data_IF_671677621653
#
_entry.id   IF_671677621653
#
_cell.length_a   1.000
_cell.length_b   1.000
_cell.length_c   1.000
_cell.angle_alpha   90.00
_cell.angle_beta   90.00
_cell.angle_gamma   90.00
#
_symmetry.space_group_name_H-M   'P 1'
#
loop_
_entity.id
_entity.type
_entity.pdbx_description
1 polymer ?
#
# COMPACT_ATOMS: atom_id res chain seq x y z
N UNK A 1 29.97 8.47 45.85
CA UNK A 1 30.57 7.94 45.37
C UNK A 1 30.39 6.79 44.34
N UNK A 2 29.67 7.37 42.91
CA UNK A 2 28.67 5.99 42.36
C UNK A 2 29.33 5.56 41.22
N UNK A 3 29.69 4.70 40.87
CA UNK A 3 30.68 3.62 40.11
C UNK A 3 29.66 3.74 38.57
N UNK A 4 30.38 4.28 37.77
CA UNK A 4 29.65 4.26 36.17
C UNK A 4 29.60 2.71 35.57
N UNK A 5 28.46 2.86 35.13
CA UNK A 5 27.73 1.71 34.36
C UNK A 5 29.12 1.10 33.22
N UNK A 6 28.67 -0.22 33.46
CA UNK A 6 29.61 -0.60 32.19
C UNK A 6 29.07 -0.61 30.86
N UNK A 7 29.71 -0.44 29.85
CA UNK A 7 29.35 -0.27 28.47
C UNK A 7 29.04 -1.57 27.96
N UNK A 8 28.16 -1.74 26.90
CA UNK A 8 27.91 -2.97 26.07
C UNK A 8 28.27 -3.64 25.48
N UNK A 9 28.99 -5.02 25.77
CA UNK A 9 29.60 -5.18 25.10
C UNK A 9 29.14 -5.94 23.54
N UNK A 10 30.06 -5.67 22.55
CA UNK A 10 30.14 -6.16 21.15
C UNK A 10 29.86 -7.66 20.98
N UNK A 11 28.86 -8.45 20.67
CA UNK A 11 28.72 -9.64 20.53
C UNK A 11 28.34 -9.89 18.94
N UNK A 12 29.14 -10.10 17.85
CA UNK A 12 29.10 -9.98 16.64
C UNK A 12 29.14 -11.39 16.68
N UNK A 13 27.26 -11.92 16.40
CA UNK A 13 26.98 -13.25 15.82
C UNK A 13 25.74 -12.72 14.78
N UNK A 14 26.01 -13.59 13.61
CA UNK A 14 25.43 -13.28 12.44
C UNK A 14 23.77 -13.15 12.41
N UNK A 15 23.20 -12.26 11.60
CA UNK A 15 22.16 -11.32 11.96
C UNK A 15 20.91 -12.65 11.02
N UNK A 16 20.66 -13.47 11.52
CA UNK A 16 19.42 -14.44 11.38
C UNK A 16 18.59 -14.25 12.63
N UNK A 17 17.85 -13.05 12.44
CA UNK A 17 16.64 -13.14 13.16
C UNK A 17 15.27 -12.92 11.87
N UNK A 18 14.48 -14.46 12.23
CA UNK A 18 13.43 -14.84 11.72
C UNK A 18 12.20 -13.95 12.66
N UNK A 19 11.81 -12.74 11.25
CA UNK A 19 10.34 -12.16 11.44
C UNK A 19 9.67 -12.97 11.25
N UNK A 20 8.66 -12.92 12.71
CA UNK A 20 7.26 -13.27 12.55
C UNK A 20 6.22 -12.33 11.49
N UNK A 21 6.91 -11.31 11.02
CA UNK A 21 5.88 -10.85 10.39
C UNK A 21 5.95 -11.09 9.20
N UNK A 22 4.30 -10.08 8.93
CA UNK A 22 3.76 -10.68 7.01
C UNK A 22 5.21 -10.69 5.98
N UNK A 23 5.23 -11.96 5.76
CA UNK A 23 5.95 -11.59 3.98
C UNK A 23 5.40 -10.63 2.53
N UNK A 24 6.15 -9.54 2.21
CA UNK A 24 5.26 -8.57 1.35
C UNK A 24 6.09 -8.68 0.22
N UNK A 25 5.38 -8.71 -0.91
CA UNK A 25 5.81 -8.63 -2.21
C UNK A 25 5.68 -6.78 -2.67
N UNK A 26 6.90 -7.07 -3.29
CA UNK A 26 6.74 -5.17 -3.96
C UNK A 26 6.78 -5.14 -5.36
N UNK A 27 5.50 -4.46 -5.46
CA UNK A 27 5.40 -4.24 -7.05
C UNK A 27 5.84 -2.56 -7.81
N UNK A 28 7.30 -2.28 -8.49
CA UNK A 28 7.56 -1.42 -8.78
C UNK A 28 8.80 -0.69 -7.63
N UNK A 29 9.66 -0.72 -7.89
CA UNK A 29 11.11 -0.24 -6.88
C UNK A 29 11.83 1.05 -7.54
N UNK A 30 10.47 1.65 -7.52
CA UNK A 30 10.89 3.39 -7.93
C UNK A 30 10.94 3.97 -6.01
N UNK A 31 10.80 5.47 -6.71
CA UNK A 31 11.26 6.09 -5.16
C UNK A 31 9.90 5.66 -3.81
N UNK A 32 8.92 5.63 -4.17
CA UNK A 32 7.46 4.89 -3.23
C UNK A 32 7.96 3.87 -2.99
N UNK A 33 7.82 2.46 -3.64
CA UNK A 33 8.29 1.50 -3.42
C UNK A 33 9.64 1.30 -2.17
N UNK A 34 10.70 2.21 -2.70
CA UNK A 34 11.68 2.45 -1.35
C UNK A 34 10.77 2.84 -0.10
N UNK A 35 10.11 4.14 -0.50
CA UNK A 35 9.58 4.89 0.53
C UNK A 35 8.91 3.80 1.32
N UNK A 36 8.25 2.66 1.10
CA UNK A 36 7.67 1.90 2.23
C UNK A 36 8.46 0.93 2.25
N UNK A 37 9.39 0.12 1.61
CA UNK A 37 10.06 -0.66 2.16
C UNK A 37 11.44 -0.49 3.31
N UNK A 38 11.99 0.35 3.22
CA UNK A 38 12.56 0.81 4.18
C UNK A 38 12.37 1.32 5.56
N UNK A 39 10.71 1.65 5.91
CA UNK A 39 10.26 1.55 7.46
C UNK A 39 10.09 0.07 7.96
N UNK A 40 9.71 -0.69 7.14
CA UNK A 40 9.06 -1.81 6.99
C UNK A 40 10.20 -3.20 7.08
N UNK A 41 11.43 -2.44 6.64
CA UNK A 41 12.55 -3.52 6.84
C UNK A 41 13.33 -2.99 7.86
N UNK A 42 13.54 -1.57 8.59
CA UNK A 42 13.81 -0.86 9.64
C UNK A 42 13.29 -1.23 10.87
N UNK A 43 11.81 -1.20 10.94
CA UNK A 43 11.38 -2.09 11.77
C UNK A 43 10.79 -3.25 12.77
N UNK A 44 11.08 -4.30 11.39
CA UNK A 44 11.05 -5.43 11.06
C UNK A 44 9.40 -6.04 11.82
N UNK A 45 8.78 -4.92 10.76
CA UNK A 45 7.35 -4.93 11.04
C UNK A 45 6.70 -6.21 9.85
N UNK A 46 7.62 -6.69 9.35
CA UNK A 46 7.35 -7.74 8.11
C UNK A 46 9.09 -8.27 7.39
N UNK A 47 8.70 -9.20 6.37
CA UNK A 47 10.08 -9.36 5.40
C UNK A 47 9.76 -8.97 4.22
N UNK A 48 10.55 -8.25 3.23
CA UNK A 48 10.03 -8.24 2.12
C UNK A 48 10.89 -9.05 1.15
N UNK A 49 10.17 -9.98 0.47
CA UNK A 49 10.59 -11.23 0.00
C UNK A 49 10.53 -11.31 -1.48
N UNK A 50 10.38 -10.70 -2.57
CA UNK A 50 9.57 -10.48 -3.98
C UNK A 50 9.76 -9.32 -4.14
N UNK A 51 10.35 -8.89 -5.03
CA UNK A 51 10.19 -7.34 -5.96
C UNK A 51 9.76 -8.05 -7.39
N UNK A 52 9.04 -7.29 -7.79
CA UNK A 52 8.50 -7.18 -9.43
C UNK A 52 8.87 -5.87 -9.99
N UNK A 53 9.72 -5.77 -10.74
CA UNK A 53 10.32 -4.35 -11.95
C UNK A 53 10.66 -4.80 -12.49
N UNK A 54 10.23 -3.88 -13.94
CA UNK A 54 10.65 -4.09 -15.43
C UNK A 54 11.95 -3.59 -15.74
N UNK A 55 12.66 -2.32 -14.81
CA UNK A 55 13.76 -1.86 -15.25
C UNK A 55 14.83 -2.59 -14.17
N UNK A 56 15.98 -3.16 -14.83
CA UNK A 56 16.98 -4.49 -14.07
C UNK A 56 18.23 -3.54 -13.06
N UNK A 57 18.05 -2.57 -13.35
CA UNK A 57 19.20 -2.17 -12.12
C UNK A 57 18.46 -1.73 -11.19
N UNK A 58 16.68 -1.26 -10.87
CA UNK A 58 16.11 -0.50 -10.24
C UNK A 58 15.85 -1.92 -9.34
N UNK A 59 15.31 -3.17 -10.11
CA UNK A 59 15.10 -4.44 -9.37
C UNK A 59 16.03 -4.94 -8.50
N UNK A 60 17.48 -4.92 -9.20
CA UNK A 60 18.22 -5.39 -8.55
C UNK A 60 18.79 -4.19 -7.41
N UNK A 61 18.79 -3.09 -7.43
CA UNK A 61 19.19 -2.09 -6.34
C UNK A 61 18.23 -2.42 -5.32
N UNK A 62 16.91 -2.33 -5.53
CA UNK A 62 15.78 -2.50 -4.25
C UNK A 62 16.03 -3.78 -3.94
N UNK A 63 16.31 -5.31 -4.43
CA UNK A 63 16.33 -6.33 -3.66
C UNK A 63 17.61 -6.71 -3.11
N UNK A 64 18.70 -5.81 -3.68
CA UNK A 64 20.16 -6.15 -2.73
C UNK A 64 19.80 -4.92 -1.28
N UNK A 65 18.74 -4.20 -1.54
CA UNK A 65 19.02 -3.49 -0.45
C UNK A 65 17.55 -4.34 0.60
N UNK A 66 17.13 -4.97 0.38
CA UNK A 66 16.05 -5.32 1.62
C UNK A 66 15.53 -6.94 1.21
N UNK A 67 16.25 -7.64 0.24
CA UNK A 67 15.52 -8.75 -0.06
C UNK A 67 17.04 -10.03 0.14
N UNK A 68 18.03 -9.53 -0.71
CA UNK A 68 18.97 -10.63 -0.68
C UNK A 68 20.85 -10.15 -0.22
N UNK A 69 20.19 -8.45 -0.03
CA UNK A 69 22.34 -8.40 0.39
C UNK A 69 22.70 -8.63 -0.96
N UNK A 70 23.78 -7.37 -0.39
CA UNK A 70 24.70 -7.46 -1.06
C UNK A 70 25.54 -8.36 -1.97
N UNK A 71 25.63 -9.68 -1.12
CA UNK A 71 27.04 -10.60 -1.49
C UNK A 71 25.97 -11.64 -1.98
N UNK A 72 25.03 -11.54 -2.95
CA UNK A 72 24.65 -13.34 -3.59
C UNK A 72 23.48 -12.66 -4.45
N UNK A 73 23.64 -13.68 -5.51
CA UNK A 73 22.47 -13.41 -6.82
C UNK A 73 21.18 -13.12 -5.80
N UNK A 74 20.19 -12.76 -6.84
CA UNK A 74 18.85 -13.07 -6.18
C UNK A 74 18.20 -14.61 -6.83
N UNK A 75 17.51 -15.03 -5.76
CA UNK A 75 17.06 -16.48 -6.06
C UNK A 75 15.54 -16.71 -6.90
N UNK A 76 15.41 -17.55 -8.14
CA UNK A 76 14.45 -17.61 -8.74
C UNK A 76 13.21 -17.43 -8.37
N UNK A 77 12.47 -17.12 -7.17
CA UNK A 77 11.85 -16.46 -6.75
C UNK A 77 11.46 -15.51 -5.82
N UNK A 78 12.64 -14.48 -5.61
CA UNK A 78 13.00 -13.12 -4.88
C UNK A 78 12.50 -11.85 -6.62
N UNK A 79 12.97 -12.36 -7.53
CA UNK A 79 12.58 -11.03 -8.10
C UNK A 79 11.90 -11.58 -9.67
N UNK A 80 10.94 -10.31 -10.24
CA UNK A 80 10.62 -10.58 -11.90
C UNK A 80 10.60 -9.65 -12.15
N UNK A 81 10.21 -9.76 -13.51
CA UNK A 81 10.30 -8.50 -14.35
C UNK A 81 9.16 -7.79 -14.65
N UNK A 82 7.44 -8.70 -14.48
CA UNK A 82 6.38 -8.61 -14.60
C UNK A 82 5.92 -9.28 -13.32
N UNK A 83 4.70 -8.78 -12.62
CA UNK A 83 3.86 -9.36 -11.51
C UNK A 83 2.90 -10.46 -11.54
N UNK A 84 2.98 -10.46 -12.94
CA UNK A 84 2.45 -11.63 -13.62
C UNK A 84 2.81 -12.88 -13.27
N UNK A 85 4.10 -13.05 -13.72
CA UNK A 85 5.34 -13.58 -13.69
C UNK A 85 5.19 -14.24 -12.65
N UNK A 86 5.65 -13.92 -11.11
CA UNK A 86 5.21 -13.95 -9.90
C UNK A 86 3.87 -14.76 -9.30
N UNK A 87 2.60 -14.24 -10.19
CA UNK A 87 1.74 -14.92 -10.56
C UNK A 87 1.75 -16.63 -10.91
N UNK A 88 2.01 -16.32 -11.63
CA UNK A 88 2.46 -18.06 -12.43
C UNK A 88 3.30 -18.84 -11.29
N UNK A 89 4.59 -18.13 -11.32
CA UNK A 89 5.54 -19.19 -10.56
C UNK A 89 4.70 -19.25 -8.52
N UNK A 90 3.74 -18.53 -8.47
CA UNK A 90 2.89 -18.51 -6.77
C UNK A 90 1.72 -19.97 -7.35
N UNK A 91 1.21 -19.60 -7.99
CA UNK A 91 0.37 -20.75 -8.67
C UNK A 91 0.95 -22.37 -8.95
N UNK A 92 1.58 -22.47 -9.90
CA UNK A 92 2.93 -23.32 -9.74
C UNK A 92 3.37 -23.84 -8.90
N UNK A 93 3.90 -22.98 -7.43
CA UNK A 93 4.77 -23.17 -6.69
C UNK A 93 3.50 -24.13 -5.73
N UNK A 94 2.06 -23.66 -5.47
CA UNK A 94 1.02 -24.11 -4.34
C UNK A 94 0.55 -25.70 -5.47
N UNK A 95 0.77 -25.73 -6.20
CA UNK A 95 0.17 -26.53 -7.05
C UNK A 95 1.83 -28.24 -6.80
N UNK A 96 2.66 -27.40 -6.97
CA UNK A 96 3.37 -28.30 -6.51
C UNK A 96 3.96 -28.85 -4.63
N UNK A 97 3.01 -27.88 -3.88
CA UNK A 97 2.98 -28.16 -2.67
C UNK A 97 2.01 -29.24 -2.35
N UNK A 98 0.54 -29.51 -3.33
CA UNK A 98 -0.65 -29.67 -2.79
C UNK A 98 0.19 -31.33 -3.45
N UNK A 99 0.79 -31.44 -4.90
CA UNK A 99 1.60 -32.61 -5.46
C UNK A 99 2.54 -32.82 -4.05
N UNK A 100 2.91 -32.48 -3.22
CA UNK A 100 4.29 -33.36 -2.07
C UNK A 100 5.19 -32.98 -2.78
N UNK A 101 5.52 -32.62 -3.93
CA UNK A 101 7.12 -32.30 -4.38
C UNK A 101 7.75 -31.67 -3.65
N UNK A 102 7.44 -30.71 -2.98
CA UNK A 102 8.00 -29.68 -2.40
C UNK A 102 7.41 -29.35 -0.71
N UNK A 103 8.04 -29.71 0.00
CA UNK A 103 7.88 -29.57 1.51
C UNK A 103 6.67 -27.79 1.56
N UNK A 104 5.63 -27.58 2.10
CA UNK A 104 5.29 -26.42 2.38
C UNK A 104 5.75 -25.91 3.68
N UNK A 105 7.16 -24.86 3.21
CA UNK A 105 7.51 -24.52 4.24
C UNK A 105 7.34 -24.28 5.81
N UNK A 106 7.49 -24.71 6.80
CA UNK A 106 7.07 -24.95 7.88
C UNK A 106 5.70 -23.73 8.37
N UNK A 107 5.25 -24.16 9.59
CA UNK A 107 3.82 -23.11 10.09
C UNK A 107 4.20 -21.87 10.41
N UNK A 108 5.27 -21.49 10.59
CA UNK A 108 5.50 -20.34 10.80
C UNK A 108 6.25 -19.34 9.48
N UNK A 109 6.09 -20.11 8.07
CA UNK A 109 6.69 -19.66 7.16
C UNK A 109 5.06 -20.20 6.19
N UNK A 110 4.14 -20.04 6.40
CA UNK A 110 3.24 -19.64 5.41
C UNK A 110 3.19 -18.76 4.69
N UNK A 111 3.13 -19.01 3.30
CA UNK A 111 2.92 -18.26 2.13
C UNK A 111 1.68 -17.36 2.16
N UNK A 112 1.04 -17.42 3.80
CA UNK A 112 0.31 -17.15 4.03
C UNK A 112 -0.10 -15.46 4.22
N UNK A 113 -1.07 -15.24 3.40
CA UNK A 113 -1.03 -13.71 3.24
C UNK A 113 -0.15 -12.84 3.15
N UNK A 114 0.41 -13.14 1.99
CA UNK A 114 1.31 -11.92 0.75
C UNK A 114 0.01 -10.51 1.41
N UNK A 115 0.44 -9.68 2.24
CA UNK A 115 0.40 -8.23 2.43
C UNK A 115 0.53 -7.26 1.45
N UNK A 116 -0.38 -7.05 0.20
CA UNK A 116 -0.28 -6.59 -0.72
C UNK A 116 -0.06 -4.90 -0.43
N UNK A 117 1.06 -3.85 -1.15
CA UNK A 117 1.30 -2.78 -0.41
C UNK A 117 0.97 -2.14 -1.95
N UNK A 118 -0.22 -1.54 -2.64
CA UNK A 118 -0.38 -0.89 -3.75
C UNK A 118 0.34 0.37 -3.44
N UNK A 119 1.51 0.67 -3.72
CA UNK A 119 2.36 1.98 -4.34
C UNK A 119 1.77 2.28 -5.58
N UNK A 120 0.25 2.51 -5.92
CA UNK A 120 -0.19 3.18 -6.73
C UNK A 120 -0.76 4.57 -6.16
N UNK A 121 0.09 6.10 -6.73
CA UNK A 121 -0.89 7.13 -7.23
C UNK A 121 -1.35 7.11 -7.80
N UNK A 122 -3.04 6.70 -8.16
CA UNK A 122 -3.92 7.09 -8.83
C UNK A 122 -4.10 8.90 -8.56
N UNK A 123 -3.53 9.33 -9.98
CA UNK A 123 -3.95 10.71 -10.06
C UNK A 123 -5.20 10.31 -10.90
N UNK A 124 -6.22 10.17 -10.42
CA UNK A 124 -7.52 10.52 -11.43
C UNK A 124 -8.88 11.34 -10.84
N UNK A 125 -8.57 12.64 -10.91
CA UNK A 125 -9.83 13.57 -11.75
C UNK A 125 -11.07 13.37 -10.92
N UNK A 126 -11.45 14.49 -10.38
CA UNK A 126 -12.59 14.94 -9.65
C UNK A 126 -14.04 14.92 -10.83
N UNK A 127 -14.83 13.98 -10.45
CA UNK A 127 -15.65 13.35 -11.47
C UNK A 127 -16.96 14.11 -11.58
N UNK A 128 -16.96 15.40 -11.64
CA UNK A 128 -18.07 16.34 -11.99
C UNK A 128 -17.68 17.75 -12.58
N UNK A 129 -16.23 18.17 -13.07
CA UNK A 129 -16.25 19.21 -13.91
C UNK A 129 -14.68 18.82 -14.52
N UNK A 130 -15.09 19.51 -15.54
CA UNK A 130 -14.34 19.03 -17.16
C UNK A 130 -12.61 19.71 -16.68
N UNK A 131 -11.98 19.08 -15.98
CA UNK A 131 -10.84 19.24 -15.10
C UNK A 131 -9.95 18.24 -15.40
N UNK A 132 -9.48 17.60 -16.80
CA UNK A 132 -8.39 16.44 -16.31
C UNK A 132 -7.19 17.10 -15.62
N UNK A 133 -6.58 16.67 -15.12
CA UNK A 133 -5.46 16.98 -14.44
C UNK A 133 -4.44 16.16 -15.41
N UNK A 134 -4.23 15.86 -16.49
CA UNK A 134 -2.65 15.46 -16.83
C UNK A 134 -2.09 16.91 -17.81
N UNK A 135 -0.50 16.65 -17.64
CA UNK A 135 -0.22 17.72 -17.94
C UNK A 135 -0.58 19.56 -16.81
N UNK A 136 -0.81 19.30 -16.25
CA UNK A 136 -0.86 21.17 -15.30
C UNK A 136 0.56 21.97 -14.29
N UNK A 137 0.33 23.03 -14.62
CA UNK A 137 1.09 23.76 -13.76
C UNK A 137 1.19 23.33 -12.34
N UNK A 138 0.24 23.09 -11.47
CA UNK A 138 0.09 22.44 -9.94
C UNK A 138 0.22 20.73 -10.34
N UNK A 139 1.06 20.24 -10.40
CA UNK A 139 1.65 18.92 -10.52
C UNK A 139 1.41 18.87 -8.95
N UNK A 140 0.87 17.66 -8.32
CA UNK A 140 0.54 17.22 -6.75
C UNK A 140 -0.31 18.11 -5.74
N UNK A 141 -0.19 18.90 -6.24
CA UNK A 141 -1.79 20.33 -5.98
C UNK A 141 -3.28 19.42 -5.82
N UNK A 142 -3.34 18.67 -4.51
CA UNK A 142 -4.82 18.13 -4.39
C UNK A 142 -5.52 19.14 -4.32
N UNK A 143 -6.65 19.43 -4.36
CA UNK A 143 -7.90 20.56 -4.27
C UNK A 143 -9.18 19.98 -4.58
N UNK A 144 -9.88 20.20 -3.96
CA UNK A 144 -11.57 20.06 -4.11
C UNK A 144 -12.36 20.91 -3.19
N UNK A 145 -13.94 20.95 -3.62
CA UNK A 145 -14.84 20.98 -3.03
C UNK A 145 -16.06 20.28 -2.33
N UNK A 146 -16.67 20.51 -1.24
CA UNK A 146 -17.42 19.25 -0.41
C UNK A 146 -18.83 19.99 -0.28
N UNK A 147 -19.73 19.96 -0.65
CA UNK A 147 -21.12 21.09 -0.43
C UNK A 147 -22.07 19.96 0.48
N UNK A 148 -22.01 20.92 1.50
CA UNK A 148 -23.70 20.20 2.58
C UNK A 148 -24.43 20.65 2.33
N UNK A 149 -25.19 20.57 2.99
CA UNK A 149 -26.75 21.66 3.23
C UNK A 149 -26.40 22.56 4.46
N UNK A 150 -25.41 22.53 5.19
CA UNK A 150 -24.90 23.04 6.91
C UNK A 150 -24.16 24.00 6.24
N UNK A 151 -23.19 23.94 5.19
CA UNK A 151 -21.83 24.36 4.98
C UNK A 151 -20.70 24.19 3.71
N UNK A 152 -19.88 24.41 3.23
CA UNK A 152 -18.99 24.07 2.43
C UNK A 152 -17.55 23.51 2.91
N UNK A 153 -16.54 22.59 2.77
CA UNK A 153 -15.80 22.35 2.99
C UNK A 153 -15.00 22.50 1.23
N UNK A 154 -13.99 23.44 1.09
CA UNK A 154 -12.86 24.13 0.24
C UNK A 154 -11.59 23.63 1.10
N UNK A 155 -10.86 22.46 -0.39
CA UNK A 155 -9.27 22.17 0.66
C UNK A 155 -8.35 22.44 -1.31
N UNK A 156 -6.73 22.74 -0.52
CA UNK A 156 -5.92 22.90 -1.34
C UNK A 156 -4.61 22.17 -0.91
N UNK A 157 -3.83 21.76 -0.91
CA UNK A 157 -2.48 21.18 -0.67
C UNK A 157 -1.76 22.09 0.48
N UNK A 158 -2.22 23.13 1.30
CA UNK A 158 -1.89 24.38 2.27
C UNK A 158 -3.22 24.35 3.31
N UNK A 159 -4.51 24.09 2.49
CA UNK A 159 -5.38 24.91 3.85
C UNK A 159 -6.60 24.13 3.64
N UNK A 160 -7.10 23.80 4.63
CA UNK A 160 -8.58 23.16 4.59
C UNK A 160 -9.31 24.49 5.05
N UNK A 161 -11.04 24.75 4.52
CA UNK A 161 -11.28 25.65 5.02
C UNK A 161 -12.52 25.35 4.84
N UNK A 162 -13.66 25.52 6.16
CA UNK A 162 -14.71 24.97 6.44
C UNK A 162 -15.51 26.21 6.69
N UNK A 163 -16.43 26.41 5.83
CA UNK A 163 -17.76 27.58 6.08
C UNK A 163 -18.87 26.89 6.99
N UNK A 164 -19.81 27.79 7.46
CA UNK A 164 -21.13 27.56 7.66
C UNK A 164 -21.60 28.51 7.72
N UNK A 165 -22.97 27.81 6.71
CA UNK A 165 -24.03 28.67 6.46
C UNK A 165 -24.76 29.18 7.32
N UNK A 166 -25.07 28.52 8.76
CA UNK A 166 -25.69 29.50 9.56
C UNK A 166 -25.50 30.52 10.46
N UNK A 167 -23.86 30.76 10.44
CA UNK A 167 -22.89 31.91 10.97
C UNK A 167 -22.33 32.53 10.26
N UNK A 168 -21.99 31.52 9.02
CA UNK A 168 -21.23 32.90 8.01
C UNK A 168 -19.49 32.77 7.71
N UNK A 169 -19.03 32.17 9.08
CA UNK A 169 -18.00 32.14 9.52
C UNK A 169 -17.39 30.92 8.40
N UNK A 170 -16.03 31.34 8.51
CA UNK A 170 -15.08 30.24 7.87
C UNK A 170 -14.03 30.13 9.29
N UNK A 171 -13.71 28.83 9.61
CA UNK A 171 -12.41 28.42 9.88
C UNK A 171 -11.72 28.00 9.13
N UNK A 172 -10.26 28.49 9.17
CA UNK A 172 -9.06 27.69 8.21
C UNK A 172 -8.04 26.87 9.13
N UNK A 173 -7.81 25.98 8.59
CA UNK A 173 -7.00 24.34 8.86
C UNK A 173 -5.67 24.61 8.43
N UNK A 174 -4.37 25.23 8.61
CA UNK A 174 -3.34 24.65 7.69
C UNK A 174 -2.81 23.09 7.74
N UNK A 175 -2.70 22.49 6.60
CA UNK A 175 -1.94 21.28 6.55
C UNK A 175 -0.88 21.34 6.88
N UNK A 176 0.01 20.59 7.82
CA UNK A 176 1.33 20.19 7.92
C UNK A 176 2.00 20.20 6.67
N UNK A 177 2.24 20.70 6.44
CA UNK A 177 3.86 19.83 4.82
C UNK A 177 4.79 19.12 5.48
N UNK A 178 4.40 17.85 5.60
CA UNK A 178 5.49 16.85 6.00
C UNK A 178 6.41 16.90 4.41
N UNK A 179 7.90 16.30 4.85
CA UNK A 179 9.24 16.45 4.19
C UNK A 179 9.02 15.94 2.41
N UNK A 180 10.50 16.32 2.16
CA UNK A 180 10.26 15.48 0.56
C UNK A 180 9.02 14.13 0.43
N UNK A 181 9.20 14.14 -0.91
CA UNK A 181 8.33 12.89 -1.86
C UNK A 181 6.58 13.91 -1.67
N UNK A 182 6.57 14.03 -2.87
CA UNK A 182 4.89 13.95 -3.27
C UNK A 182 3.90 14.82 -2.25
N UNK A 183 4.64 15.78 -1.62
CA UNK A 183 4.07 16.89 -0.85
C UNK A 183 3.43 16.15 0.68
N UNK A 184 4.51 15.35 1.30
CA UNK A 184 4.12 14.94 2.13
C UNK A 184 3.60 13.57 2.47
N UNK A 185 2.65 13.42 1.49
CA UNK A 185 1.47 12.47 1.83
C UNK A 185 2.60 10.86 2.30
N UNK A 186 3.59 10.62 1.41
CA UNK A 186 4.09 9.43 1.07
C UNK A 186 4.77 9.09 3.12
N UNK A 187 5.02 9.93 4.13
CA UNK A 187 5.56 10.07 5.08
C UNK A 187 4.82 9.25 5.97
N UNK A 188 3.83 9.94 6.12
CA UNK A 188 2.30 9.91 6.64
C UNK A 188 1.13 9.02 6.73
N UNK A 189 1.10 8.70 5.76
CA UNK A 189 0.90 7.06 5.04
C UNK A 189 1.21 5.90 5.64
N UNK A 190 3.10 5.89 5.34
CA UNK A 190 3.74 5.20 5.90
C UNK A 190 3.86 5.42 7.53
N UNK A 191 3.57 6.16 7.78
CA UNK A 191 3.48 6.09 9.13
C UNK A 191 2.16 5.22 9.82
N UNK A 192 0.93 6.01 9.11
CA UNK A 192 -0.51 5.23 9.15
C UNK A 192 -0.40 3.42 8.57
N UNK A 193 0.49 2.81 8.23
CA UNK A 193 1.06 1.81 7.67
C UNK A 193 1.54 1.04 8.83
N UNK A 194 2.14 1.30 8.93
CA UNK A 194 3.40 0.76 10.09
C UNK A 194 2.97 0.99 11.43
N UNK A 195 2.34 2.10 11.53
CA UNK A 195 1.58 1.79 13.64
C UNK A 195 0.49 0.83 13.62
N UNK A 196 0.05 0.61 12.44
CA UNK A 196 -1.00 -0.41 12.71
C UNK A 196 -0.93 -1.64 12.25
N UNK A 197 0.34 -1.68 11.62
CA UNK A 197 1.23 -3.02 11.91
C UNK A 197 1.91 -3.37 12.93
N UNK A 198 2.67 -2.27 13.77
CA UNK A 198 3.18 -2.58 14.90
C UNK A 198 2.36 -3.46 15.98
N UNK A 199 0.95 -2.30 15.89
CA UNK A 199 0.11 -2.66 17.00
C UNK A 199 -0.51 -4.31 17.21
N UNK A 200 -1.18 -4.45 15.68
CA UNK A 200 -1.14 -6.17 15.65
C UNK A 200 -0.03 -7.02 15.78
N UNK A 201 0.93 -7.06 15.36
CA UNK A 201 2.00 -7.81 15.51
C UNK A 201 2.50 -7.98 16.91
N UNK A 202 2.26 -6.66 17.54
CA UNK A 202 2.80 -6.54 18.99
C UNK A 202 1.46 -7.29 19.99
N UNK A 203 0.03 -7.63 19.23
CA UNK A 203 -1.06 -8.37 19.65
C UNK A 203 -1.81 -7.20 20.50
N UNK A 204 -1.64 -6.08 20.65
CA UNK A 204 -2.19 -4.65 21.11
C UNK A 204 -3.61 -4.75 20.57
N UNK A 205 -3.63 -4.79 19.69
CA UNK A 205 -5.35 -4.94 18.97
C UNK A 205 -5.45 -5.63 17.67
N UNK A 206 -6.70 -6.08 17.44
CA UNK A 206 -6.94 -6.66 16.03
C UNK A 206 -7.22 -6.14 15.00
N UNK A 207 -6.35 -6.62 13.79
CA UNK A 207 -6.23 -6.28 12.61
C UNK A 207 -7.46 -5.21 11.99
N UNK A 208 -8.74 -5.50 12.17
CA UNK A 208 -9.70 -4.98 11.63
C UNK A 208 -9.86 -3.51 12.16
N UNK A 209 -9.76 -3.47 13.56
CA UNK A 209 -9.74 -2.45 14.62
C UNK A 209 -8.49 -1.58 14.35
N UNK A 210 -7.58 -1.76 13.88
CA UNK A 210 -5.92 -1.43 13.57
C UNK A 210 -6.19 -0.93 12.39
N UNK A 211 -7.00 -1.22 11.10
CA UNK A 211 -6.85 -0.74 10.43
C UNK A 211 -8.21 0.50 9.88
N UNK A 212 -9.12 0.19 10.79
CA UNK A 212 -10.61 1.42 10.46
C UNK A 212 -9.82 2.27 11.53
N UNK A 213 -8.88 2.95 13.37
CA UNK A 213 -8.62 3.65 13.64
C UNK A 213 -7.54 4.67 12.45
N UNK A 214 -6.36 3.98 11.85
CA UNK A 214 -5.62 4.29 11.07
C UNK A 214 -5.41 4.81 9.62
N UNK A 215 -6.32 3.94 9.51
CA UNK A 215 -6.07 3.75 8.13
C UNK A 215 -7.41 4.31 7.22
N UNK A 216 -8.56 4.44 7.78
CA UNK A 216 -10.07 4.84 8.00
C UNK A 216 -10.61 4.57 6.57
N UNK A 217 -10.52 3.02 6.69
CA UNK A 217 -11.43 2.32 5.61
C UNK A 217 -10.93 1.15 5.88
N UNK A 218 -11.65 0.19 4.99
CA UNK A 218 -11.76 -1.15 5.45
C UNK A 218 -11.48 -1.44 3.96
N UNK A 219 -11.10 -3.21 4.06
CA UNK A 219 -10.66 -3.74 2.55
C UNK A 219 -11.27 -3.63 1.41
N UNK A 220 -13.05 -3.78 1.57
CA UNK A 220 -13.70 -3.98 0.96
C UNK A 220 -14.35 -2.18 -0.06
N UNK A 221 -13.78 -1.23 0.92
CA UNK A 221 -13.88 0.64 0.62
C UNK A 221 -12.42 0.53 -0.28
N UNK A 222 -11.20 0.19 -0.40
CA UNK A 222 -10.44 0.41 -0.79
C UNK A 222 -10.68 -0.67 -2.37
N UNK A 223 -10.84 -1.96 -2.39
CA UNK A 223 -11.50 -2.52 -3.43
C UNK A 223 -12.37 -1.73 -4.58
N UNK A 224 -13.50 -1.04 -3.50
CA UNK A 224 -14.22 -0.19 -4.47
C UNK A 224 -14.09 0.50 -5.16
N UNK A 225 -13.40 1.39 -4.40
CA UNK A 225 -12.08 2.67 -5.20
C UNK A 225 -11.50 2.59 -6.22
N UNK A 226 -10.83 1.10 -6.47
CA UNK A 226 -9.93 0.49 -7.18
C UNK A 226 -10.92 0.18 -8.81
N UNK A 227 -12.10 -0.58 -8.71
CA UNK A 227 -12.91 -0.89 -9.26
C UNK A 227 -14.00 0.47 -10.02
N UNK A 228 -14.18 1.76 -8.97
CA UNK A 228 -14.75 2.73 -9.82
C UNK A 228 -14.03 3.09 -11.01
N UNK A 229 -12.88 3.13 -11.07
CA UNK A 229 -12.17 3.38 -12.20
C UNK A 229 -12.44 2.68 -13.12
N UNK A 230 -12.23 1.35 -13.23
CA UNK A 230 -13.00 0.96 -14.82
C UNK A 230 -14.29 1.09 -15.00
N UNK A 231 -15.15 1.12 -13.75
CA UNK A 231 -16.93 1.27 -13.79
C UNK A 231 -16.94 2.67 -14.96
N UNK A 232 -15.74 3.81 -14.66
CA UNK A 232 -15.59 4.96 -15.34
C UNK A 232 -15.12 4.66 -16.71
N UNK A 233 -13.71 4.07 -16.91
CA UNK A 233 -12.87 3.60 -18.46
C UNK A 233 -14.23 3.12 -19.09
N UNK A 234 -15.03 2.29 -18.66
CA UNK A 234 -16.06 1.48 -19.48
C UNK A 234 -17.50 2.99 -20.02
N UNK A 235 -17.49 3.67 -18.82
CA UNK A 235 -18.94 4.77 -19.19
C UNK A 235 -18.04 5.68 -20.03
N UNK A 236 -16.65 6.11 -20.41
CA UNK A 236 -15.88 6.98 -21.61
C UNK A 236 -15.92 6.18 -22.67
N UNK A 237 -15.39 4.88 -22.54
CA UNK A 237 -15.38 4.10 -23.83
C UNK A 237 -16.68 4.16 -24.67
N UNK A 238 -17.53 3.42 -23.89
CA UNK A 238 -18.90 3.17 -24.59
C UNK A 238 -19.80 4.47 -24.68
N UNK A 239 -19.72 5.31 -24.04
CA UNK A 239 -20.60 7.11 -23.68
C UNK A 239 -21.76 6.73 -22.96
N UNK A 240 -21.84 5.78 -22.15
CA UNK A 240 -23.02 5.39 -21.69
C UNK A 240 -22.60 5.45 -19.50
N UNK A 241 -23.69 5.75 -19.43
CA UNK A 241 -24.40 5.98 -17.88
C UNK A 241 -23.86 4.43 -17.19
N UNK A 242 -23.57 4.34 -15.96
CA UNK A 242 -23.19 3.24 -15.61
C UNK A 242 -24.13 3.14 -13.94
N UNK A 243 -24.86 2.61 -13.69
CA UNK A 243 -25.62 1.84 -12.45
C UNK A 243 -24.32 1.21 -12.08
N UNK A 244 -24.11 1.72 -10.81
CA UNK A 244 -22.89 1.21 -9.99
C UNK A 244 -23.43 -0.18 -9.50
N UNK A 245 -24.27 -0.05 -9.05
CA UNK A 245 -24.77 -1.54 -7.83
C UNK A 245 -24.82 -2.39 -8.85
N UNK A 246 -25.08 -2.33 -10.12
CA UNK A 246 -25.69 -3.42 -10.95
C UNK A 246 -24.17 -4.06 -11.75
N UNK A 247 -22.87 -3.01 -11.76
CA UNK A 247 -21.85 -2.88 -12.14
C UNK A 247 -21.08 -3.90 -11.30
N UNK A 248 -21.03 -3.16 -10.07
CA UNK A 248 -20.25 -4.03 -9.00
C UNK A 248 -20.93 -5.58 -8.63
N UNK A 249 -22.31 -5.89 -9.06
CA UNK A 249 -22.63 -7.16 -8.62
C UNK A 249 -22.01 -8.12 -9.74
N UNK A 250 -22.23 -7.44 -11.24
CA UNK A 250 -22.14 -8.11 -12.28
C UNK A 250 -20.56 -8.64 -12.59
N UNK A 251 -19.54 -7.53 -12.68
CA UNK A 251 -18.01 -7.46 -12.37
C UNK A 251 -16.87 -7.86 -11.12
N UNK A 252 -17.59 -7.91 -9.81
CA UNK A 252 -17.07 -8.39 -8.70
C UNK A 252 -17.81 -9.57 -8.34
N UNK A 253 -18.83 -9.23 -7.86
CA UNK A 253 -19.33 -10.29 -6.75
C UNK A 253 -19.54 -11.69 -7.89
N UNK A 254 -19.73 -11.85 -9.38
CA UNK A 254 -20.19 -12.68 -9.60
C UNK A 254 -19.00 -13.35 -10.33
N UNK A 255 -18.17 -12.64 -10.41
CA UNK A 255 -16.44 -12.98 -10.84
C UNK A 255 -15.83 -14.08 -9.63
N UNK A 256 -15.81 -13.33 -7.98
CA UNK A 256 -15.36 -13.80 -7.46
C UNK A 256 -16.14 -15.06 -7.10
N UNK A 257 -17.33 -15.21 -6.87
CA UNK A 257 -17.88 -16.48 -6.39
C UNK A 257 -17.67 -17.54 -6.90
N UNK A 258 -17.18 -17.35 -8.76
CA UNK A 258 -16.77 -18.21 -9.78
C UNK A 258 -15.71 -18.92 -8.95
N UNK A 259 -14.80 -18.19 -8.55
CA UNK A 259 -13.71 -18.42 -8.65
C UNK A 259 -13.13 -18.88 -7.06
N UNK A 260 -13.97 -18.39 -6.17
CA UNK A 260 -14.22 -19.02 -4.80
C UNK A 260 -14.87 -20.71 -4.67
N UNK A 261 -15.63 -20.97 -5.70
CA UNK A 261 -16.07 -22.49 -5.97
C UNK A 261 -14.72 -23.33 -6.64
N UNK A 262 -13.85 -23.02 -7.22
CA UNK A 262 -12.64 -23.47 -7.81
C UNK A 262 -11.58 -23.86 -6.53
#
# INVERSE_FOLDING_TARGET
>A
MSSPMPAPSKSTSGVNSKCNGPRILTIGAGAQGHTYAEPIARLHLGQIVVVCEPIPFKRTEFGRKYIWGAHRPPLPHEEFEDWKDFVAYELSRRERVTAGEIKELDKRTKLGRIGWSFSHSFVRGNWRRHDIAAATKKICERRGRIYGTTGEITYDSKTISVHSFASGDTVKYPTKLAGKGHGGGDESMVENFCRPAQAVVSREMEASASQRLWLGCEIEEIVRSHVAVFAVEKARKERVVIDWQKFWREEVEVKLQKELRL
#
